data_IF_552575179714
#
_entry.id   IF_552575179714
#
_cell.length_a   1.000
_cell.length_b   1.000
_cell.length_c   1.000
_cell.angle_alpha   90.00
_cell.angle_beta   90.00
_cell.angle_gamma   90.00
#
_symmetry.space_group_name_H-M   'P 1'
#
loop_
_entity.id
_entity.type
_entity.pdbx_description
1 polymer ?
#
# COMPACT_ATOMS: atom_id res chain seq x y z
N UNK A 1 -24.49 -35.13 39.01
CA UNK A 1 -23.82 -34.17 37.98
C UNK A 1 -23.97 -34.85 36.73
N UNK A 2 -24.37 -34.17 35.65
CA UNK A 2 -24.23 -34.77 34.51
C UNK A 2 -23.03 -34.22 33.95
N UNK A 3 -21.80 -35.10 33.17
CA UNK A 3 -20.40 -34.05 32.85
C UNK A 3 -20.96 -32.88 31.66
N UNK A 4 -20.38 -31.61 31.54
CA UNK A 4 -20.90 -30.83 30.53
C UNK A 4 -20.08 -31.35 29.20
N UNK A 5 -20.62 -31.74 28.07
CA UNK A 5 -20.18 -31.94 26.71
C UNK A 5 -19.57 -30.53 26.15
N UNK A 6 -18.22 -30.35 26.66
CA UNK A 6 -17.53 -29.05 26.12
C UNK A 6 -17.03 -29.39 24.51
N UNK A 7 -17.77 -29.75 24.01
CA UNK A 7 -17.64 -29.61 22.40
C UNK A 7 -17.45 -27.93 22.26
N UNK A 8 -16.47 -27.70 22.08
CA UNK A 8 -15.54 -26.78 21.63
C UNK A 8 -16.09 -26.49 20.42
N UNK A 9 -16.80 -25.64 19.99
CA UNK A 9 -17.50 -24.76 18.29
C UNK A 9 -16.13 -24.17 18.15
N UNK A 10 -15.23 -25.50 17.47
CA UNK A 10 -14.02 -24.14 16.58
C UNK A 10 -15.03 -23.95 15.82
N UNK A 11 -15.66 -22.59 15.61
CA UNK A 11 -15.87 -21.73 14.58
C UNK A 11 -15.01 -22.50 13.08
N UNK A 12 -15.10 -23.16 12.51
CA UNK A 12 -14.74 -23.43 10.99
C UNK A 12 -15.04 -21.94 10.61
N UNK A 13 -14.11 -20.79 10.46
CA UNK A 13 -14.42 -19.71 9.36
C UNK A 13 -14.63 -20.64 7.88
N UNK A 14 -15.48 -21.10 7.75
CA UNK A 14 -15.40 -21.22 6.60
C UNK A 14 -15.14 -20.36 5.58
N UNK A 15 -13.76 -19.83 4.91
CA UNK A 15 -13.88 -18.49 4.10
C UNK A 15 -14.27 -19.32 2.87
N UNK A 16 -15.51 -18.86 1.98
CA UNK A 16 -15.59 -19.37 0.75
C UNK A 16 -14.72 -19.30 0.02
N UNK A 17 -13.94 -20.35 -0.34
CA UNK A 17 -12.62 -20.27 -1.24
C UNK A 17 -12.95 -19.75 -2.97
N UNK A 18 -14.17 -19.56 -2.86
CA UNK A 18 -14.56 -19.36 -4.37
C UNK A 18 -14.50 -17.82 -4.39
N UNK A 19 -14.29 -17.00 -3.65
CA UNK A 19 -14.14 -15.24 -4.24
C UNK A 19 -12.83 -15.03 -4.53
N UNK A 20 -12.23 -14.67 -5.21
CA UNK A 20 -11.06 -14.14 -5.76
C UNK A 20 -11.00 -12.76 -5.39
N UNK A 21 -10.50 -12.29 -4.35
CA UNK A 21 -10.18 -10.78 -3.93
C UNK A 21 -8.74 -10.84 -3.75
N UNK A 22 -8.22 -9.61 -4.16
CA UNK A 22 -7.33 -8.69 -3.65
C UNK A 22 -7.36 -7.43 -3.22
N UNK A 23 -6.90 -7.47 -2.03
CA UNK A 23 -6.78 -5.97 -1.12
C UNK A 23 -5.79 -5.28 -1.30
N UNK A 24 -6.04 -4.07 -1.66
CA UNK A 24 -4.79 -2.79 -1.38
C UNK A 24 -4.79 -2.21 -0.36
N UNK A 25 -3.15 -2.65 0.49
CA UNK A 25 -3.52 -1.40 1.65
C UNK A 25 -2.58 -0.46 1.37
N UNK A 26 -2.93 0.70 2.43
CA UNK A 26 -2.04 1.97 2.42
C UNK A 26 -1.21 1.66 3.74
N UNK A 27 0.27 2.15 3.67
CA UNK A 27 0.52 2.19 5.25
C UNK A 27 0.97 3.55 5.59
N UNK A 28 1.15 3.71 6.81
CA UNK A 28 1.92 5.50 6.92
C UNK A 28 3.04 5.55 6.65
N UNK A 29 4.01 4.63 5.98
CA UNK A 29 4.93 4.84 5.42
C UNK A 29 4.18 4.90 3.40
N UNK A 30 4.63 5.98 2.87
CA UNK A 30 3.76 6.17 1.49
C UNK A 30 4.55 5.36 0.16
N UNK A 31 5.63 5.00 1.09
CA UNK A 31 6.47 4.03 -0.03
C UNK A 31 6.26 2.41 0.41
N UNK A 32 5.29 2.20 1.43
CA UNK A 32 4.87 0.89 1.33
C UNK A 32 3.64 0.55 0.89
N UNK A 33 2.81 -0.22 0.09
CA UNK A 33 1.87 -1.06 -0.44
C UNK A 33 2.18 -2.70 0.20
N UNK A 34 0.73 -3.14 0.91
CA UNK A 34 0.27 -4.19 1.27
C UNK A 34 -0.32 -4.69 -0.24
N UNK A 35 -0.86 -6.19 -0.06
CA UNK A 35 -1.77 -6.90 -1.14
C UNK A 35 -2.35 -7.85 -0.78
N UNK A 36 -2.96 -7.74 0.35
CA UNK A 36 -3.85 -9.60 0.45
C UNK A 36 -4.75 -9.98 -0.33
N UNK A 37 -4.23 -10.94 -0.24
CA UNK A 37 -5.30 -12.01 -1.17
C UNK A 37 -6.44 -13.42 -0.39
N UNK A 38 -7.19 -13.49 -1.26
CA UNK A 38 -7.69 -14.86 -0.74
C UNK A 38 -7.05 -16.10 -0.46
N UNK A 39 -6.41 -16.39 -2.35
CA UNK A 39 -5.35 -17.41 -2.33
C UNK A 39 -3.99 -17.32 -1.23
N UNK A 40 -3.08 -18.13 -1.99
CA UNK A 40 -2.22 -18.76 -1.27
C UNK A 40 -0.99 -18.08 -2.25
N UNK A 41 -0.39 -16.91 -2.24
CA UNK A 41 0.40 -16.32 -2.85
C UNK A 41 2.13 -16.88 -3.23
N UNK A 42 2.59 -17.01 -1.60
CA UNK A 42 3.63 -17.88 -1.37
C UNK A 42 3.61 -18.84 -0.11
N UNK A 43 5.03 -19.91 -0.35
CA UNK A 43 4.96 -20.63 0.73
C UNK A 43 6.20 -20.84 1.89
N UNK A 44 6.42 -19.21 1.51
CA UNK A 44 7.36 -18.50 2.72
C UNK A 44 6.82 -17.00 3.22
N UNK A 45 7.50 -17.00 4.79
CA UNK A 45 7.26 -15.63 5.24
C UNK A 45 8.85 -14.84 5.02
N UNK A 46 8.76 -13.62 4.32
CA UNK A 46 10.29 -13.27 4.75
C UNK A 46 9.51 -11.49 4.30
N UNK A 47 10.18 -10.70 4.22
CA UNK A 47 10.29 -9.07 4.13
C UNK A 47 11.78 -8.22 3.72
N UNK A 48 12.51 -8.54 3.17
CA UNK A 48 14.01 -7.90 2.84
C UNK A 48 14.25 -7.45 1.62
N UNK A 49 15.57 -6.12 1.94
CA UNK A 49 15.98 -5.84 0.28
C UNK A 49 17.18 -6.54 0.24
N UNK A 50 16.75 -6.91 -1.44
CA UNK A 50 18.34 -8.19 -1.81
C UNK A 50 19.30 -7.03 -2.72
N UNK A 51 20.21 -6.84 -1.76
CA UNK A 51 21.48 -6.29 -2.32
C UNK A 51 22.06 -5.98 -3.66
N UNK A 52 21.52 -7.71 -4.32
CA UNK A 52 22.12 -7.80 -5.56
C UNK A 52 21.13 -8.99 -5.80
N UNK A 53 21.16 -9.77 -7.71
CA UNK A 53 20.82 -10.76 -8.37
C UNK A 53 20.92 -11.85 -7.73
N UNK A 54 22.39 -11.71 -7.29
CA UNK A 54 22.68 -13.16 -6.71
C UNK A 54 22.69 -13.70 -5.37
N UNK A 55 22.14 -12.59 -4.52
CA UNK A 55 21.61 -12.62 -3.04
C UNK A 55 20.23 -12.62 -3.24
N UNK A 56 19.62 -12.64 -3.86
CA UNK A 56 17.93 -12.84 -4.24
C UNK A 56 16.84 -13.88 -3.41
N UNK A 57 17.95 -14.19 -2.56
CA UNK A 57 17.15 -15.25 -2.10
C UNK A 57 17.77 -15.28 -0.54
N UNK A 58 17.07 -15.46 0.38
CA UNK A 58 16.88 -15.30 1.35
C UNK A 58 17.56 -17.24 2.12
N UNK A 59 18.98 -17.41 2.96
CA UNK A 59 19.46 -18.56 3.02
C UNK A 59 18.33 -19.00 4.52
N UNK A 60 18.49 -20.01 4.92
CA UNK A 60 17.82 -20.48 5.98
C UNK A 60 18.64 -19.84 7.13
N UNK A 61 19.97 -19.29 7.20
CA UNK A 61 20.97 -18.92 7.91
C UNK A 61 20.70 -17.44 8.34
N UNK A 62 19.47 -17.07 7.40
CA UNK A 62 19.42 -15.35 7.84
C UNK A 62 18.04 -15.37 8.74
N UNK A 63 17.48 -16.23 9.22
CA UNK A 63 16.19 -15.51 10.37
C UNK A 63 15.24 -16.45 9.59
N UNK A 64 15.08 -16.87 8.78
CA UNK A 64 13.63 -17.46 7.86
C UNK A 64 13.21 -18.99 7.89
N UNK A 65 12.17 -19.29 8.05
CA UNK A 65 11.37 -20.41 8.57
C UNK A 65 11.74 -21.54 7.66
N UNK A 66 12.24 -21.50 5.98
CA UNK A 66 12.62 -22.01 5.13
C UNK A 66 13.10 -21.08 4.04
N UNK A 67 14.03 -22.03 3.27
CA UNK A 67 14.65 -21.34 1.90
C UNK A 67 13.04 -21.10 0.43
N UNK A 68 13.28 -20.43 -0.21
CA UNK A 68 12.44 -19.38 -1.06
C UNK A 68 12.25 -21.00 -2.06
N UNK A 69 10.92 -21.42 -2.52
CA UNK A 69 10.36 -22.46 -3.63
C UNK A 69 10.96 -21.67 -4.85
N UNK A 70 11.38 -22.75 -5.90
CA UNK A 70 11.55 -21.82 -7.42
C UNK A 70 10.36 -20.92 -7.86
N UNK A 71 8.82 -21.42 -7.25
CA UNK A 71 7.70 -20.76 -7.51
C UNK A 71 7.95 -19.50 -7.11
N UNK A 72 8.77 -19.43 -5.42
CA UNK A 72 8.47 -18.06 -4.38
C UNK A 72 9.78 -16.73 -5.01
N UNK A 73 10.85 -17.67 -5.62
CA UNK A 73 11.78 -16.96 -6.45
C UNK A 73 11.33 -16.18 -7.97
N UNK A 74 10.47 -16.98 -8.75
CA UNK A 74 9.84 -16.13 -9.33
C UNK A 74 8.90 -15.24 -9.53
N UNK A 75 8.42 -14.97 -8.62
CA UNK A 75 7.60 -14.20 -8.45
C UNK A 75 8.48 -12.98 -7.97
N UNK A 76 9.02 -13.40 -6.53
CA UNK A 76 10.39 -12.44 -6.59
C UNK A 76 11.17 -11.59 -8.01
N UNK A 77 11.78 -12.37 -8.75
CA UNK A 77 12.32 -12.18 -10.17
C UNK A 77 11.57 -10.90 -10.58
N UNK A 78 10.33 -11.32 -11.13
CA UNK A 78 9.18 -10.92 -11.87
C UNK A 78 8.77 -9.38 -11.19
N UNK A 79 8.80 -8.99 -9.46
CA UNK A 79 8.74 -8.08 -9.29
C UNK A 79 9.48 -6.80 -9.08
N UNK A 80 10.99 -7.09 -9.18
CA UNK A 80 12.22 -6.90 -9.27
C UNK A 80 12.58 -6.49 -10.70
N UNK A 81 12.10 -7.85 -11.47
CA UNK A 81 11.93 -6.85 -13.08
C UNK A 81 11.08 -6.19 -13.87
N UNK A 82 10.29 -5.66 -12.50
CA UNK A 82 9.19 -4.07 -12.96
C UNK A 82 10.25 -2.94 -13.44
N UNK A 83 11.53 -3.25 -12.54
CA UNK A 83 12.39 -2.15 -12.94
C UNK A 83 12.23 -0.66 -12.25
N UNK A 84 13.20 -0.22 -11.82
CA UNK A 84 13.68 0.93 -10.38
C UNK A 84 12.85 0.97 -9.45
N UNK A 85 11.75 0.97 -9.55
CA UNK A 85 10.49 1.57 -8.78
C UNK A 85 10.41 0.91 -7.40
N UNK A 86 10.55 -0.97 -7.58
CA UNK A 86 10.62 -1.89 -6.48
C UNK A 86 12.02 -1.38 -5.95
N UNK A 87 12.16 -1.16 -4.44
CA UNK A 87 13.21 -1.59 -3.80
C UNK A 87 13.35 -2.36 -3.15
N UNK A 88 12.16 -2.97 -2.22
CA UNK A 88 12.04 -3.94 -1.75
C UNK A 88 10.95 -4.69 -1.75
N UNK A 89 10.84 -5.87 -1.54
CA UNK A 89 9.73 -6.93 -1.50
C UNK A 89 9.65 -7.94 -0.29
N UNK A 90 8.71 -8.58 0.09
CA UNK A 90 8.09 -9.13 1.29
C UNK A 90 7.16 -10.38 0.99
N UNK A 91 6.95 -11.46 1.03
CA UNK A 91 6.10 -12.08 0.58
C UNK A 91 5.43 -12.87 2.19
N UNK A 92 4.44 -12.89 2.56
CA UNK A 92 3.42 -14.12 3.26
C UNK A 92 2.73 -14.94 2.49
N UNK A 93 2.20 -16.21 2.98
CA UNK A 93 1.34 -16.90 2.40
C UNK A 93 0.27 -16.54 1.60
N UNK A 94 -0.22 -15.08 2.10
CA UNK A 94 -1.82 -14.60 1.73
C UNK A 94 -1.36 -12.99 1.54
N UNK A 95 -0.30 -12.02 1.34
CA UNK A 95 0.39 -10.93 1.28
C UNK A 95 1.36 -10.71 0.41
N UNK A 96 1.57 -9.97 -0.12
CA UNK A 96 2.74 -9.32 -0.40
C UNK A 96 3.40 -7.97 -0.18
N UNK A 97 3.82 -7.32 0.16
CA UNK A 97 4.45 -6.11 0.44
C UNK A 97 5.59 -6.04 0.02
N UNK A 98 5.50 -4.45 -1.14
CA UNK A 98 6.37 -3.84 -1.76
C UNK A 98 6.28 -2.43 -1.43
N UNK A 99 7.80 -1.96 -1.03
CA UNK A 99 8.40 -1.04 -0.64
C UNK A 99 9.28 -0.33 -1.97
N UNK A 100 8.61 1.09 -2.53
CA UNK A 100 8.85 1.65 -3.85
C UNK A 100 10.15 2.47 -3.52
N UNK A 101 10.74 3.04 -4.59
CA UNK A 101 12.03 3.22 -4.53
C UNK A 101 11.38 5.38 -4.29
N UNK A 102 11.62 6.33 -3.66
CA UNK A 102 11.16 7.27 -3.59
C UNK A 102 10.71 7.82 -4.81
N UNK A 103 11.64 8.06 -5.98
CA UNK A 103 11.57 8.93 -6.62
C UNK A 103 10.28 8.18 -7.88
N UNK A 104 9.97 7.17 -7.47
CA UNK A 104 8.38 6.41 -8.14
C UNK A 104 7.30 6.82 -7.47
N UNK A 105 6.06 6.62 -8.71
CA UNK A 105 4.85 7.17 -8.18
C UNK A 105 4.02 5.63 -7.82
N UNK A 106 3.11 5.31 -7.20
CA UNK A 106 2.24 4.16 -6.88
C UNK A 106 1.25 4.34 -8.10
N UNK A 107 0.95 4.97 -8.66
CA UNK A 107 0.01 5.25 -9.61
C UNK A 107 0.63 4.94 -11.06
N UNK A 108 2.13 4.66 -11.18
CA UNK A 108 3.01 3.93 -12.20
C UNK A 108 3.10 2.57 -12.49
N UNK A 109 3.35 2.24 -11.18
CA UNK A 109 3.53 0.59 -10.92
C UNK A 109 2.68 0.08 -10.14
N UNK A 110 1.36 0.38 -9.77
CA UNK A 110 0.61 -0.24 -8.81
C UNK A 110 -0.56 -1.11 -9.75
N UNK A 111 -0.69 -1.18 -11.11
CA UNK A 111 -1.11 -2.06 -11.80
C UNK A 111 -0.40 -2.99 -12.43
N UNK A 112 0.83 -2.84 -12.56
CA UNK A 112 1.86 -4.29 -12.98
C UNK A 112 2.17 -4.86 -11.97
N UNK A 113 2.38 -4.53 -10.92
CA UNK A 113 2.17 -5.28 -9.48
C UNK A 113 1.39 -6.21 -9.38
N UNK A 114 0.23 -5.51 -9.22
CA UNK A 114 -1.41 -6.35 -9.50
C UNK A 114 -1.28 -7.47 -10.11
N UNK A 115 -0.54 -7.12 -11.75
CA UNK A 115 -1.04 -8.11 -12.44
C UNK A 115 0.25 -9.29 -12.70
N UNK A 116 1.25 -8.98 -12.05
CA UNK A 116 2.65 -10.03 -11.72
C UNK A 116 2.44 -10.78 -10.70
N UNK A 117 1.25 -10.65 -9.32
CA UNK A 117 0.79 -11.46 -8.43
C UNK A 117 -0.67 -11.66 -8.90
N UNK A 118 -1.39 -11.32 -9.53
CA UNK A 118 -2.73 -12.26 -10.41
C UNK A 118 -2.00 -13.47 -11.28
N UNK A 119 -0.92 -13.27 -12.20
CA UNK A 119 -0.69 -14.22 -13.08
C UNK A 119 0.43 -15.12 -12.27
N UNK A 120 0.68 -14.96 -11.28
CA UNK A 120 1.12 -15.89 -10.21
C UNK A 120 0.86 -17.02 -9.93
N UNK A 121 -0.55 -16.67 -9.11
CA UNK A 121 -1.77 -17.20 -8.89
C UNK A 121 -2.79 -17.62 -9.46
N UNK A 122 -2.36 -17.41 -10.88
CA UNK A 122 -3.04 -18.63 -12.16
C UNK A 122 -4.90 -17.89 -12.32
N UNK A 123 -4.66 -16.29 -11.63
CA UNK A 123 -6.11 -15.25 -12.03
C UNK A 123 -6.27 -14.47 -13.05
N UNK A 124 -6.92 -14.41 -13.62
CA UNK A 124 -7.07 -13.61 -14.71
C UNK A 124 -7.69 -12.19 -13.96
N UNK A 125 -7.82 -10.69 -14.86
CA UNK A 125 -7.95 -10.31 -13.44
C UNK A 125 -9.33 -9.37 -13.32
N UNK A 126 -10.16 -9.83 -14.56
CA UNK A 126 -11.63 -9.89 -14.33
C UNK A 126 -12.56 -10.86 -13.94
N UNK A 127 -12.10 -12.13 -13.18
CA UNK A 127 -12.59 -12.55 -12.40
C UNK A 127 -12.25 -12.11 -10.59
N UNK A 128 -11.43 -10.74 -10.31
CA UNK A 128 -11.24 -10.56 -9.17
C UNK A 128 -11.59 -9.54 -9.15
N UNK A 129 -12.49 -9.35 -7.24
CA UNK A 129 -12.68 -8.14 -6.79
C UNK A 129 -10.89 -7.52 -6.82
N UNK A 130 -10.90 -6.38 -6.90
CA UNK A 130 -9.93 -5.55 -6.76
C UNK A 130 -10.53 -4.64 -5.42
N UNK A 131 -9.89 -4.61 -4.04
CA UNK A 131 -10.31 -3.21 -3.41
C UNK A 131 -9.28 -2.53 -3.12
N UNK A 132 -8.99 -0.99 -3.59
CA UNK A 132 -7.72 -0.79 -3.70
C UNK A 132 -8.38 0.79 -3.00
N UNK A 133 -7.31 1.06 -2.10
CA UNK A 133 -8.02 2.66 -1.43
C UNK A 133 -8.26 3.69 -2.44
N UNK A 134 -9.39 4.53 -2.34
CA UNK A 134 -9.69 5.24 -3.10
C UNK A 134 -8.82 6.58 -3.70
N UNK A 135 -7.89 6.15 -4.71
CA UNK A 135 -7.42 7.32 -4.84
C UNK A 135 -7.83 8.78 -4.48
N UNK A 136 -7.34 9.63 -3.68
CA UNK A 136 -7.87 10.70 -3.10
C UNK A 136 -7.71 11.17 -4.51
N UNK A 137 -9.01 11.61 -5.20
CA UNK A 137 -9.15 12.45 -6.88
C UNK A 137 -8.93 14.03 -5.98
N UNK A 138 -7.52 14.20 -6.44
CA UNK A 138 -7.52 15.52 -6.75
C UNK A 138 -8.04 16.49 -7.56
N UNK A 139 -9.27 17.16 -6.94
CA UNK A 139 -10.18 17.62 -8.06
C UNK A 139 -8.98 18.93 -7.86
N UNK A 140 -8.32 19.22 -8.98
CA UNK A 140 -7.58 20.15 -9.53
C UNK A 140 -8.56 21.24 -10.05
N UNK A 141 -9.12 22.19 -8.86
CA UNK A 141 -10.47 23.19 -8.74
C UNK A 141 -9.69 24.14 -10.49
N UNK A 142 -9.35 23.81 -11.32
CA UNK A 142 -9.10 24.48 -12.48
C UNK A 142 -9.88 26.50 -12.12
N UNK A 143 -8.43 27.01 -12.15
CA UNK A 143 -9.18 28.38 -11.07
C UNK A 143 -10.49 29.30 -11.85
N UNK A 144 -11.41 28.93 -10.57
CA UNK A 144 -12.43 29.81 -10.87
C UNK A 144 -11.64 31.01 -11.28
N UNK A 145 -11.18 32.14 -11.84
CA UNK A 145 -10.97 33.52 -11.71
C UNK A 145 -11.47 34.09 -10.79
N UNK A 146 -10.93 34.33 -9.55
CA UNK A 146 -11.44 35.03 -8.50
C UNK A 146 -10.99 36.66 -9.08
N UNK A 147 -11.98 37.38 -9.45
CA UNK A 147 -11.62 38.69 -10.04
C UNK A 147 -11.41 39.53 -8.90
N UNK A 148 -10.38 39.52 -8.45
CA UNK A 148 -10.11 40.56 -7.73
C UNK A 148 -10.05 41.57 -7.80
N UNK A 149 -10.55 43.03 -9.19
CA UNK A 149 -10.79 44.17 -9.56
C UNK A 149 -11.59 44.86 -8.70
N UNK A 150 -12.39 44.07 -8.22
CA UNK A 150 -14.09 44.96 -7.26
C UNK A 150 -13.29 44.92 -5.59
N UNK A 151 -12.05 45.06 -5.15
CA UNK A 151 -12.31 44.92 -3.91
C UNK A 151 -11.56 46.23 -3.53
N UNK A 152 -11.16 47.70 -4.39
CA UNK A 152 -10.63 48.66 -4.48
C UNK A 152 -12.04 49.88 -4.22
N UNK A 153 -12.89 49.82 -3.30
CA UNK A 153 -13.36 51.30 -3.14
C UNK A 153 -14.15 51.78 -1.47
N UNK A 154 -13.92 51.12 -0.37
CA UNK A 154 -14.20 51.94 1.06
C UNK A 154 -13.52 51.71 1.67
N UNK A 155 -12.33 51.96 2.00
CA UNK A 155 -11.24 52.37 3.16
C UNK A 155 -10.56 54.05 2.94
N UNK A 156 -11.60 54.95 3.30
CA UNK A 156 -11.23 56.06 3.37
C UNK A 156 -12.46 56.53 4.62
N UNK A 157 -11.92 56.48 5.88
CA UNK A 157 -12.28 57.02 6.89
C UNK A 157 -11.64 56.38 8.27
N UNK A 158 -10.77 55.88 8.36
CA UNK A 158 -10.42 55.63 10.00
C UNK A 158 -9.45 57.16 10.31
N UNK A 159 -10.39 57.67 11.43
CA UNK A 159 -9.78 58.75 12.02
C UNK A 159 -8.36 58.39 12.70
N UNK A 160 -7.09 59.51 13.04
CA UNK A 160 -6.21 58.92 13.23
C UNK A 160 -5.71 59.30 15.02
N UNK A 161 -6.90 59.43 15.47
CA UNK A 161 -6.51 59.26 17.37
C UNK A 161 -6.64 58.43 17.94
N UNK A 162 -6.60 57.27 17.79
CA UNK A 162 -6.96 55.83 18.63
C UNK A 162 -5.84 55.43 18.60
N UNK A 163 -4.33 55.80 18.72
CA UNK A 163 -3.31 54.49 18.96
C UNK A 163 -1.96 54.87 19.75
N UNK A 164 -2.44 55.05 21.21
CA UNK A 164 -1.36 55.02 22.17
C UNK A 164 -1.47 53.59 22.82
N UNK A 165 -0.42 53.27 23.06
CA UNK A 165 0.54 52.15 23.55
C UNK A 165 -0.35 50.70 23.63
N UNK A 166 0.71 49.79 24.17
CA UNK A 166 1.65 49.50 24.98
C UNK A 166 2.23 47.94 24.36
N UNK A 167 3.68 48.39 24.82
CA UNK A 167 4.73 46.78 24.75
C UNK A 167 3.99 45.33 24.17
N UNK A 168 5.19 44.73 24.11
CA UNK A 168 5.94 43.32 23.59
C UNK A 168 6.75 43.59 24.72
N UNK A 169 7.12 42.71 25.62
CA UNK A 169 8.44 42.32 26.52
C UNK A 169 8.95 41.00 26.12
N UNK A 170 10.03 41.36 25.91
CA UNK A 170 10.65 40.10 25.23
C UNK A 170 11.05 38.53 26.36
#
# INVERSE_FOLDING_TARGET
GQPVDDTIRTERFIMSNDIKRLRVQTHPNSELRGYSLTARVADIKFYGTFADTNSRYPTTDSGFEKAPSDRDKQLIDKLYDLAPGVKKVGLDPYCVRIEKEFAFNWSEIENSVIDVILAHIGWERDEVEIDSPRSQTYVHVMGVDIDYSSLDDSMNDIDPEDREGVNTTV
#
